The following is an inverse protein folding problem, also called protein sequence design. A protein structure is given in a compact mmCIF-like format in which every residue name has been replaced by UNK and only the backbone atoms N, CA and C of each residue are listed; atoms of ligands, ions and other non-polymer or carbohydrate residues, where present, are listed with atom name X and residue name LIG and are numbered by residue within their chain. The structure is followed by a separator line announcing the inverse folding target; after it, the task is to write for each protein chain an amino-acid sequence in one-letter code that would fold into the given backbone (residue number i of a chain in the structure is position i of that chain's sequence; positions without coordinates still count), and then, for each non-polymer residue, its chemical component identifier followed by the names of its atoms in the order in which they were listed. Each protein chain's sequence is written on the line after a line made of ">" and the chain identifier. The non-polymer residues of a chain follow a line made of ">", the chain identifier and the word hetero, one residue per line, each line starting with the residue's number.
data_IF_477666198624
#
_entry.id   IF_477666198624
#
_cell.length_a   1.000
_cell.length_b   1.000
_cell.length_c   1.000
_cell.angle_alpha   90.00
_cell.angle_beta   90.00
_cell.angle_gamma   90.00
#
_symmetry.space_group_name_H-M   'P 1'
#
loop_
_entity.id
_entity.type
_entity.pdbx_description
1 polymer ?
#
# COMPACT_ATOMS: atom_id res chain seq x y z
N UNK A 1 1.13 -12.87 -1.08
CA UNK A 1 1.59 -11.91 -1.39
C UNK A 1 1.43 -12.01 -2.73
N UNK A 2 1.59 -10.17 -3.41
CA UNK A 2 1.43 -10.36 -4.47
C UNK A 2 2.26 -10.11 -4.72
N UNK A 3 2.79 -9.87 -6.51
CA UNK A 3 3.89 -8.84 -6.81
C UNK A 3 4.27 -7.90 -6.96
N UNK A 4 2.46 -6.75 -6.88
CA UNK A 4 2.80 -5.33 -6.50
C UNK A 4 2.86 -5.17 -5.10
N UNK A 5 2.88 -6.12 -4.26
CA UNK A 5 3.18 -5.14 -3.03
C UNK A 5 4.66 -5.81 -2.61
N UNK A 6 5.21 -7.11 -3.11
CA UNK A 6 6.33 -7.00 -3.42
C UNK A 6 7.44 -6.08 -3.64
N UNK A 7 6.61 -5.67 -5.37
CA UNK A 7 7.47 -4.31 -6.00
C UNK A 7 7.71 -3.07 -4.68
N UNK A 8 6.61 -2.92 -4.18
CA UNK A 8 6.93 -1.26 -3.30
C UNK A 8 7.51 -1.85 -1.83
N UNK A 9 7.66 -3.28 -1.71
CA UNK A 9 8.57 -3.30 -0.24
C UNK A 9 10.21 -2.81 -0.53
N UNK A 10 10.52 -2.97 -1.65
CA UNK A 10 11.98 -2.29 -1.63
C UNK A 10 11.88 -0.28 -1.50
N UNK A 11 10.83 0.18 -2.37
CA UNK A 11 11.25 1.49 -2.59
C UNK A 11 10.59 2.06 -1.34
N UNK A 12 9.90 1.99 -0.74
CA UNK A 12 9.45 2.07 0.88
C UNK A 12 10.82 1.97 1.85
N UNK A 13 11.16 0.64 1.69
CA UNK A 13 12.43 0.63 2.52
C UNK A 13 13.41 1.61 2.58
N UNK A 14 13.78 1.87 0.80
CA UNK A 14 15.02 3.01 0.97
C UNK A 14 14.56 4.10 0.88
N UNK A 15 13.37 4.58 0.99
CA UNK A 15 12.53 5.62 1.43
C UNK A 15 12.68 5.71 3.12
N UNK A 16 12.95 4.63 3.88
CA UNK A 16 13.19 5.21 5.03
C UNK A 16 11.58 4.33 5.99
N UNK A 17 11.34 3.58 5.19
CA UNK A 17 9.62 3.28 5.95
C UNK A 17 9.52 1.98 5.59
N UNK A 18 9.49 1.30 6.72
CA UNK A 18 9.42 -0.07 7.19
C UNK A 18 7.84 -0.83 6.25
N UNK A 19 7.96 -1.79 6.06
CA UNK A 19 6.47 -2.52 5.11
C UNK A 19 6.31 -3.87 5.69
N UNK A 20 4.99 -3.91 6.10
CA UNK A 20 4.82 -5.50 6.19
C UNK A 20 3.60 -5.75 6.02
N UNK A 21 3.49 -7.21 5.06
CA UNK A 21 2.07 -7.54 4.48
C UNK A 21 1.62 -8.73 5.38
N UNK A 22 0.52 -8.13 5.77
CA UNK A 22 -0.75 -8.88 6.36
C UNK A 22 0.12 -8.77 7.74
N UNK A 23 1.33 -7.82 8.42
CA UNK A 23 1.79 -8.32 9.68
C UNK A 23 2.72 -6.89 9.71
N UNK A 24 2.84 -6.42 11.30
CA UNK A 24 3.56 -5.63 11.58
C UNK A 24 5.16 -6.13 11.60
N UNK A 25 5.81 -5.13 10.49
CA UNK A 25 7.20 -4.93 10.03
C UNK A 25 7.87 -5.32 11.27
N UNK A 26 9.33 -5.61 11.41
CA UNK A 26 10.38 -5.35 12.41
C UNK A 26 10.84 -3.98 11.95
N UNK A 27 10.72 -2.78 13.02
CA UNK A 27 10.80 -1.59 12.96
C UNK A 27 11.18 -0.92 14.29
N UNK A 28 12.35 -0.02 14.09
CA UNK A 28 12.73 0.41 15.58
C UNK A 28 11.92 0.69 16.18
N UNK A 29 11.83 1.06 17.23
CA UNK A 29 10.29 2.14 18.12
C UNK A 29 10.60 3.53 17.78
N UNK A 30 9.26 4.18 17.29
CA UNK A 30 9.70 5.97 17.04
C UNK A 30 9.54 5.98 15.50
N UNK A 31 10.04 4.91 14.62
CA UNK A 31 9.69 4.68 13.10
C UNK A 31 8.54 4.41 12.55
N UNK A 32 8.21 5.48 11.55
CA UNK A 32 7.02 5.22 10.77
C UNK A 32 6.76 3.63 10.24
N UNK A 33 6.07 3.51 9.72
CA UNK A 33 5.96 1.89 9.53
C UNK A 33 4.16 1.83 8.35
N UNK A 34 4.79 1.02 7.53
CA UNK A 34 3.02 0.65 6.96
C UNK A 34 2.84 -0.76 6.98
N UNK A 35 1.47 -1.47 6.80
CA UNK A 35 1.07 -3.08 6.88
C UNK A 35 0.13 -2.62 5.84
N UNK A 36 0.30 -3.56 4.92
CA UNK A 36 -0.57 -3.62 3.48
C UNK A 36 -1.18 -5.04 3.55
N UNK A 37 -2.55 -5.10 3.87
CA UNK A 37 -3.35 -6.12 4.04
C UNK A 37 -4.26 -6.30 2.29
N UNK A 38 -3.07 -6.97 1.92
CA UNK A 38 -3.77 -6.99 -0.29
C UNK A 38 -5.08 -8.44 -0.03
N UNK A 39 -5.78 -8.14 -1.00
CA UNK A 39 -6.96 -8.80 -1.24
C UNK A 39 -6.81 -9.70 -2.39
N UNK A 40 -7.37 -11.41 -2.62
CA UNK A 40 -6.88 -11.92 -3.59
C UNK A 40 -7.34 -10.92 -4.56
N UNK A 41 -6.27 -10.99 -5.90
CA UNK A 41 -6.52 -10.80 -6.99
C UNK A 41 -7.40 -11.17 -7.44
N UNK A 42 -8.55 -10.36 -8.32
CA UNK A 42 -9.32 -10.59 -9.07
C UNK A 42 -9.36 -10.61 -10.32
N UNK A 43 -9.94 -11.76 -11.69
CA UNK A 43 -10.40 -10.97 -12.86
C UNK A 43 -11.17 -10.23 -13.36
N UNK A 44 -10.95 -9.06 -13.75
CA UNK A 44 -11.58 -8.11 -13.97
C UNK A 44 -12.40 -8.52 -15.44
N UNK A 45 -13.99 -8.50 -14.88
CA UNK A 45 -14.60 -8.55 -15.65
C UNK A 45 -15.80 -7.80 -16.14
N UNK A 46 -14.49 -6.40 -16.90
CA UNK A 46 -15.27 -5.31 -17.73
C UNK A 46 -15.82 -5.38 -19.17
N UNK A 47 -14.79 -6.13 -20.27
CA UNK A 47 -15.00 -6.64 -21.19
C UNK A 47 -14.48 -7.54 -22.05
N UNK A 48 -14.80 -7.83 -22.92
CA UNK A 48 -14.27 -9.17 -23.79
C UNK A 48 -12.95 -9.29 -23.66
N UNK A 49 -11.99 -8.03 -23.62
CA UNK A 49 -10.32 -8.25 -23.82
C UNK A 49 -9.88 -8.24 -22.26
N UNK A 50 -10.67 -8.30 -21.33
CA UNK A 50 -9.86 -8.29 -19.88
C UNK A 50 -10.16 -9.72 -19.64
N UNK A 51 -10.28 -10.66 -20.17
CA UNK A 51 -9.67 -11.97 -19.63
C UNK A 51 -7.88 -12.01 -19.40
N UNK A 52 -7.83 -11.05 -19.63
CA UNK A 52 -5.89 -10.70 -18.97
C UNK A 52 -5.53 -9.64 -18.11
N UNK A 53 -6.69 -9.39 -17.90
CA UNK A 53 -6.52 -8.07 -17.01
C UNK A 53 -6.74 -8.50 -15.23
N UNK A 54 -6.24 -8.46 -14.63
CA UNK A 54 -6.39 -7.94 -13.21
C UNK A 54 -7.14 -7.17 -12.32
N UNK A 55 -7.66 -6.84 -11.34
CA UNK A 55 -8.03 -6.13 -10.63
C UNK A 55 -7.26 -6.43 -8.98
N UNK A 56 -6.74 -5.69 -8.41
CA UNK A 56 -6.29 -5.96 -7.14
C UNK A 56 -6.68 -4.65 -5.81
N UNK A 57 -7.71 -5.03 -4.65
CA UNK A 57 -7.50 -4.11 -3.92
C UNK A 57 -6.85 -4.53 -2.05
N UNK A 58 -6.27 -3.24 -1.72
CA UNK A 58 -5.43 -3.28 -0.84
C UNK A 58 -6.06 -2.21 0.03
N UNK A 59 -5.71 -2.65 1.39
CA UNK A 59 -6.02 -1.81 2.57
C UNK A 59 -4.38 -1.36 3.17
N UNK A 60 -3.78 -0.41 3.46
CA UNK A 60 -2.63 -0.07 3.63
C UNK A 60 -3.09 0.78 5.19
N UNK A 61 -2.44 0.68 6.19
CA UNK A 61 -2.56 1.35 7.54
C UNK A 61 -1.15 1.95 7.79
N UNK A 62 -1.11 3.31 7.51
CA UNK A 62 0.40 4.01 7.92
C UNK A 62 0.31 4.84 9.37
N UNK A 63 1.59 3.88 10.21
CA UNK A 63 1.63 4.05 11.36
C UNK A 63 2.91 5.35 11.63
N UNK A 64 2.47 5.77 12.93
CA UNK A 64 3.66 6.64 13.41
C UNK A 64 3.27 6.55 15.16
N UNK A 65 4.42 7.29 15.46
CA UNK A 65 4.43 7.32 17.29
C UNK A 65 3.95 9.45 17.61
N UNK A 66 3.91 9.76 16.22
CA UNK A 66 3.27 11.24 16.29
C UNK A 66 2.66 11.45 14.91
N UNK A 67 1.60 12.04 14.73
CA UNK A 67 1.08 12.73 13.62
C UNK A 67 1.55 12.38 12.40
N UNK A 68 2.58 13.40 12.86
CA UNK A 68 3.57 13.90 11.58
C UNK A 68 4.19 12.70 11.07
N UNK A 69 4.53 11.82 11.86
CA UNK A 69 5.55 10.30 11.45
C UNK A 69 4.17 9.19 10.30
N UNK A 70 3.10 9.47 11.30
CA UNK A 70 1.85 8.48 9.94
C UNK A 70 1.68 9.81 9.03
N UNK A 71 1.45 10.48 8.93
CA UNK A 71 2.10 11.47 7.47
C UNK A 71 2.69 11.07 6.57
N UNK A 72 3.75 11.27 6.71
CA UNK A 72 4.97 10.97 6.40
C UNK A 72 5.06 9.36 5.73
N UNK A 73 4.39 8.43 6.58
CA UNK A 73 4.49 6.98 5.90
C UNK A 73 3.50 6.84 4.84
N UNK A 74 2.35 7.72 5.28
CA UNK A 74 1.09 8.52 4.26
C UNK A 74 1.54 8.67 3.04
N UNK A 75 2.23 9.50 2.78
CA UNK A 75 2.99 10.11 1.42
C UNK A 75 4.10 9.28 1.18
N UNK A 76 4.97 9.20 2.29
CA UNK A 76 6.15 8.08 1.09
C UNK A 76 5.22 6.77 0.21
N UNK A 77 4.21 6.22 1.24
CA UNK A 77 3.27 5.12 0.34
C UNK A 77 2.51 5.68 -1.02
N UNK A 78 2.06 6.90 -1.08
CA UNK A 78 1.31 7.68 -1.71
C UNK A 78 2.24 7.73 -3.36
N UNK A 79 3.60 8.13 -2.53
CA UNK A 79 4.50 8.24 -3.48
C UNK A 79 4.74 7.00 -4.37
N UNK A 80 5.29 6.11 -3.65
CA UNK A 80 5.88 5.01 -4.08
C UNK A 80 4.34 3.91 -4.80
N UNK A 81 3.60 4.08 -4.45
CA UNK A 81 2.08 3.35 -5.19
C UNK A 81 1.86 4.58 -7.05
N UNK A 82 1.35 5.59 -6.39
CA UNK A 82 1.64 6.01 -7.87
C UNK A 82 3.19 5.86 -9.02
N UNK A 83 4.26 5.69 -8.25
CA UNK A 83 5.56 5.38 -8.94
C UNK A 83 5.28 4.03 -9.79
N UNK A 84 4.35 3.07 -9.22
CA UNK A 84 4.20 1.74 -10.00
C UNK A 84 3.52 2.23 -11.35
N UNK A 85 2.98 3.00 -11.85
CA UNK A 85 2.03 3.41 -12.86
C UNK A 85 2.96 4.13 -13.75
N UNK A 86 2.15 2.84 -15.23
CA UNK A 86 3.12 2.58 -16.36
C UNK A 86 4.55 1.29 -16.14
N UNK A 87 4.42 1.08 -15.09
CA UNK A 87 5.38 0.20 -14.62
C UNK A 87 4.90 -1.37 -15.49
N UNK A 88 6.15 -2.52 -15.31
CA UNK A 88 5.93 -3.58 -15.69
C UNK A 88 6.71 -4.33 -14.68
N UNK A 89 4.87 -5.03 -13.45
CA UNK A 89 5.12 -6.25 -12.92
C UNK A 89 5.01 -7.32 -13.37
N UNK A 90 5.67 -8.21 -12.70
CA UNK A 90 5.27 -9.85 -13.33
C UNK A 90 4.90 -9.91 -14.53
N UNK A 91 5.38 -9.51 -15.52
CA UNK A 91 4.63 -9.70 -17.24
C UNK A 91 3.16 -8.73 -17.03
N UNK A 92 3.23 -7.66 -15.89
CA UNK A 92 1.94 -6.61 -16.19
C UNK A 92 1.76 -5.64 -15.99
N UNK A 93 1.53 -4.93 -17.12
CA UNK A 93 1.34 -2.93 -17.10
C UNK A 93 0.38 -2.41 -15.69
N UNK A 94 0.75 -2.39 -15.19
CA UNK A 94 0.06 -1.28 -14.17
C UNK A 94 -0.39 -0.06 -14.19
N UNK A 95 -1.38 0.21 -14.28
CA UNK A 95 -3.06 1.05 -14.89
C UNK A 95 -2.64 2.42 -13.16
N UNK A 96 -3.38 3.39 -14.02
CA UNK A 96 -3.17 4.33 -12.89
C UNK A 96 -4.00 3.63 -11.73
N UNK A 97 -3.69 3.90 -10.33
CA UNK A 97 -3.47 3.72 -8.91
C UNK A 97 -4.72 3.97 -8.52
N UNK A 98 -5.88 3.90 -8.39
CA UNK A 98 -7.03 4.87 -7.54
C UNK A 98 -7.22 4.64 -6.22
N UNK A 99 -6.99 5.42 -5.50
CA UNK A 99 -7.26 6.12 -3.88
C UNK A 99 -8.78 5.48 -3.69
N UNK A 100 -9.15 4.89 -3.13
CA UNK A 100 -10.76 4.50 -3.14
C UNK A 100 -11.37 4.59 -1.91
N UNK A 101 -10.45 5.19 -0.46
CA UNK A 101 -11.07 5.64 0.82
C UNK A 101 -9.83 6.05 1.30
N UNK A 102 -9.65 7.09 1.54
CA UNK A 102 -9.36 8.04 3.55
C UNK A 102 -9.84 8.08 4.10
N UNK A 103 -9.69 7.06 5.23
CA UNK A 103 -10.28 7.43 6.67
C UNK A 103 -9.39 8.54 7.49
N UNK A 104 -9.78 9.33 8.15
CA UNK A 104 -9.38 10.76 9.20
C UNK A 104 -8.29 9.73 9.59
N UNK A 105 -7.07 10.35 10.32
CA UNK A 105 -6.04 10.09 11.55
C UNK A 105 -7.12 9.50 12.85
N UNK A 106 -6.29 8.45 13.32
CA UNK A 106 -6.87 8.00 14.45
C UNK A 106 -5.89 7.36 15.47
N UNK A 107 -6.00 7.18 16.47
CA UNK A 107 -4.78 7.06 17.66
C UNK A 107 -5.48 6.20 18.29
N UNK A 108 -4.27 5.40 18.76
CA UNK A 108 -4.50 4.10 19.54
C UNK A 108 -3.50 4.76 20.77
N UNK A 109 -4.18 4.95 21.95
CA UNK A 109 -3.96 5.43 23.29
C UNK A 109 -3.78 4.42 24.32
N UNK A 110 -3.83 3.01 23.86
CA UNK A 110 -3.50 1.66 24.63
C UNK A 110 -2.05 1.40 24.14
N UNK A 111 -1.34 1.72 23.37
CA UNK A 111 -0.19 1.60 22.70
C UNK A 111 0.54 2.20 23.62
N UNK A 112 1.68 2.12 23.78
CA UNK A 112 2.60 2.85 24.48
C UNK A 112 3.79 2.74 23.65
N UNK A 113 4.39 3.80 23.30
CA UNK A 113 3.61 5.40 22.98
C UNK A 113 2.44 4.96 22.00
N UNK A 114 1.73 6.31 22.45
CA UNK A 114 0.99 6.21 21.75
C UNK A 114 1.14 6.19 19.78
N UNK A 115 0.32 5.58 19.07
CA UNK A 115 0.08 5.02 17.48
C UNK A 115 -0.66 5.54 16.94
N UNK A 116 -0.72 6.48 16.31
CA UNK A 116 -1.06 7.00 15.02
C UNK A 116 -1.64 6.19 13.86
N UNK A 117 -2.44 6.42 13.40
CA UNK A 117 -2.70 5.78 12.17
C UNK A 117 -3.70 6.38 11.11
N UNK A 118 -2.99 6.06 9.63
CA UNK A 118 -3.77 6.63 8.28
C UNK A 118 -4.26 5.23 7.72
N UNK A 119 -5.24 5.12 7.65
CA UNK A 119 -5.92 4.03 6.97
C UNK A 119 -6.87 4.51 5.32
N UNK A 120 -5.59 3.71 4.12
CA UNK A 120 -6.31 4.34 2.73
C UNK A 120 -6.34 2.93 2.51
N UNK A 121 -7.26 2.82 1.36
CA UNK A 121 -7.73 2.05 0.67
C UNK A 121 -7.73 1.81 -0.91
N UNK A 122 -6.24 1.23 -1.65
CA UNK A 122 -5.73 1.41 -2.76
C UNK A 122 -6.82 0.38 -3.51
N UNK A 123 -7.03 0.70 -5.20
CA UNK A 123 -7.46 -0.14 -6.47
C UNK A 123 -6.24 -0.52 -7.23
N UNK A 124 -5.40 -1.24 -7.46
CA UNK A 124 -4.85 -1.62 -8.77
C UNK A 124 -5.05 -2.60 -10.06
N UNK A 125 -5.06 -2.02 -11.05
CA UNK A 125 -5.41 -2.49 -12.49
C UNK A 125 -4.04 -3.12 -13.26
N UNK A 126 -4.02 -4.02 -13.51
CA UNK A 126 -3.08 -4.61 -14.40
C UNK A 126 -3.58 -5.38 -16.17
N UNK A 127 -3.04 -4.82 -16.91
CA UNK A 127 -3.05 -6.01 -17.97
C UNK A 127 -1.86 -6.59 -18.39
N UNK A 128 -2.01 -7.09 -19.30
CA UNK A 128 -1.11 -8.07 -19.93
C UNK A 128 -0.08 -6.63 -20.58
N UNK A 129 1.40 -7.03 -20.89
CA UNK A 129 2.43 -6.35 -21.35
C UNK A 129 2.23 -6.53 -22.96
#
# INVERSE_FOLDING_TARGET
>A
MTALTNALTPVLTTAGVAVGIGQKPAVALGKPYVVIWPDSGTRAAVTMNVAHGYEETWTAHCYGTTPESAEVARRKLSDAVYGLWMTTVDGRVVQYPEQLTALPLSVDRDADPDLYDYAVEWRFRTSLA
#
